data_IF_961880764620
#
_entry.id   IF_961880764620
#
_cell.length_a   1.000
_cell.length_b   1.000
_cell.length_c   1.000
_cell.angle_alpha   90.00
_cell.angle_beta   90.00
_cell.angle_gamma   90.00
#
_symmetry.space_group_name_H-M   'P 1'
#
loop_
_entity.id
_entity.type
_entity.pdbx_description
1 polymer ?
#
# COMPACT_ATOMS: atom_id res chain seq x y z
N UNK A 1 15.45 -2.18 -33.56
CA UNK A 1 14.02 -3.20 -33.06
C UNK A 1 14.89 -3.93 -31.85
N UNK A 2 14.44 -3.04 -31.11
CA UNK A 2 14.20 -3.48 -29.58
C UNK A 2 13.52 -4.83 -29.17
N UNK A 3 14.12 -6.28 -29.01
CA UNK A 3 13.53 -7.25 -28.50
C UNK A 3 12.46 -7.28 -26.73
N UNK A 4 11.87 -7.26 -27.10
CA UNK A 4 10.95 -7.77 -25.91
C UNK A 4 11.14 -8.48 -25.27
N UNK A 5 11.12 -8.68 -24.15
CA UNK A 5 11.54 -9.84 -23.23
C UNK A 5 10.13 -10.21 -22.25
N UNK A 6 9.79 -11.03 -22.52
CA UNK A 6 8.59 -11.80 -21.59
C UNK A 6 8.85 -12.20 -20.28
N UNK A 7 8.65 -11.66 -19.22
CA UNK A 7 8.80 -12.24 -17.89
C UNK A 7 8.11 -12.72 -17.60
N UNK A 8 8.72 -14.48 -17.06
CA UNK A 8 7.63 -15.85 -16.92
C UNK A 8 6.93 -15.29 -15.44
N UNK A 9 5.30 -15.50 -15.29
CA UNK A 9 4.45 -15.52 -14.07
C UNK A 9 5.41 -16.94 -13.20
N UNK A 10 5.72 -16.43 -11.98
CA UNK A 10 6.02 -17.39 -11.51
C UNK A 10 4.29 -18.67 -10.93
N UNK A 11 4.49 -19.95 -10.74
CA UNK A 11 3.69 -20.67 -10.61
C UNK A 11 3.62 -20.64 -8.91
N UNK A 12 2.38 -20.99 -8.50
CA UNK A 12 2.19 -20.77 -7.25
C UNK A 12 2.58 -22.03 -6.35
N UNK A 13 2.44 -21.47 -5.01
CA UNK A 13 2.91 -22.97 -4.43
C UNK A 13 1.63 -23.38 -3.69
N UNK A 14 2.02 -25.09 -3.50
CA UNK A 14 0.99 -25.70 -3.02
C UNK A 14 0.66 -25.77 -1.73
N UNK A 15 -1.05 -25.68 -1.71
CA UNK A 15 -1.69 -25.24 -0.65
C UNK A 15 -1.57 -25.84 0.99
N UNK A 16 -0.91 -25.74 1.98
CA UNK A 16 -1.47 -26.36 3.14
C UNK A 16 -2.86 -26.86 3.71
N UNK A 17 -2.55 -27.83 4.94
CA UNK A 17 -3.79 -28.62 5.19
C UNK A 17 -4.48 -27.83 6.40
N UNK A 18 -5.94 -28.10 5.58
CA UNK A 18 -6.90 -27.32 6.59
C UNK A 18 -6.61 -26.99 7.98
N UNK A 19 -7.17 -26.08 8.89
CA UNK A 19 -6.77 -25.94 10.21
C UNK A 19 -8.62 -24.96 10.66
N UNK A 20 -8.67 -25.94 11.65
CA UNK A 20 -9.76 -25.94 12.72
C UNK A 20 -10.35 -24.55 13.18
N UNK A 21 -11.66 -24.44 13.21
CA UNK A 21 -12.42 -22.83 13.12
C UNK A 21 -11.87 -22.42 14.90
N UNK A 22 -11.20 -20.85 15.25
CA UNK A 22 -11.24 -20.43 16.12
C UNK A 22 -12.58 -19.91 17.23
N UNK A 23 -12.55 -19.91 18.60
CA UNK A 23 -13.66 -19.35 18.94
C UNK A 23 -13.80 -17.88 18.65
N UNK A 24 -14.85 -17.60 19.02
CA UNK A 24 -15.54 -16.22 18.79
C UNK A 24 -15.06 -14.93 19.93
N UNK A 25 -14.50 -14.02 19.24
CA UNK A 25 -13.95 -13.11 20.09
C UNK A 25 -14.67 -11.92 18.91
N UNK A 26 -15.01 -10.85 19.39
CA UNK A 26 -15.44 -9.34 18.65
C UNK A 26 -15.26 -9.61 17.20
N UNK A 27 -16.45 -9.80 16.55
CA UNK A 27 -16.14 -10.05 14.91
C UNK A 27 -16.26 -8.72 14.16
N UNK A 28 -14.36 -8.46 14.25
CA UNK A 28 -14.49 -7.62 13.09
C UNK A 28 -14.55 -7.74 11.64
N UNK A 29 -14.58 -7.36 10.46
CA UNK A 29 -14.59 -8.08 9.17
C UNK A 29 -13.70 -6.64 8.24
N UNK A 30 -13.34 -7.50 7.25
CA UNK A 30 -12.17 -6.83 5.81
C UNK A 30 -13.54 -5.60 4.87
N UNK A 31 -13.77 -4.64 5.90
CA UNK A 31 -14.96 -3.43 4.30
C UNK A 31 -13.93 -2.68 3.96
N UNK A 32 -12.61 -3.21 3.03
CA UNK A 32 -12.44 -2.83 2.11
C UNK A 32 -11.49 -2.84 1.84
N UNK A 33 -10.99 -2.92 0.66
CA UNK A 33 -9.19 -3.74 -0.46
C UNK A 33 -9.23 -2.15 -1.12
N UNK A 34 -8.01 -1.94 -1.09
CA UNK A 34 -7.10 -0.89 -2.07
C UNK A 34 -5.62 -1.21 -2.74
N UNK A 35 -5.28 -1.54 -3.39
CA UNK A 35 -4.03 -1.77 -3.93
C UNK A 35 -3.32 -0.08 -4.55
N UNK A 36 -2.41 -0.06 -4.70
CA UNK A 36 -1.69 1.32 -5.26
C UNK A 36 -0.21 0.71 -6.05
N UNK A 37 -1.13 0.29 -6.93
CA UNK A 37 -0.21 -0.29 -8.07
C UNK A 37 0.98 0.91 -8.53
N UNK A 38 1.02 2.26 -8.60
CA UNK A 38 2.10 2.88 -8.55
C UNK A 38 2.54 3.64 -7.68
N UNK A 39 3.68 3.14 -6.84
CA UNK A 39 3.78 4.33 -5.35
C UNK A 39 3.72 5.76 -5.41
N UNK A 40 3.15 6.59 -4.26
CA UNK A 40 2.31 7.86 -4.80
C UNK A 40 1.07 8.11 -5.84
N UNK A 41 1.13 7.52 -6.36
CA UNK A 41 -0.26 7.60 -7.02
C UNK A 41 -1.45 7.28 -6.64
N UNK A 42 -2.69 7.53 -7.11
CA UNK A 42 -3.82 6.92 -6.51
C UNK A 42 -3.92 5.78 -6.18
N UNK A 43 -4.85 5.32 -5.42
CA UNK A 43 -5.53 3.75 -5.32
C UNK A 43 -6.17 3.48 -5.86
N UNK A 44 -6.54 2.18 -6.23
CA UNK A 44 -7.21 1.04 -6.72
C UNK A 44 -8.17 0.67 -5.85
N UNK A 45 -9.28 0.56 -5.59
CA UNK A 45 -10.51 0.23 -4.32
C UNK A 45 -10.55 -1.18 -5.71
N UNK A 46 -10.63 -2.24 -4.95
CA UNK A 46 -10.63 -3.98 -5.33
C UNK A 46 -11.87 -4.43 -4.27
N UNK A 47 -12.22 -5.18 -4.86
CA UNK A 47 -13.42 -6.19 -4.32
C UNK A 47 -12.59 -7.70 -3.75
N UNK A 48 -11.70 -7.69 -4.36
CA UNK A 48 -10.95 -8.73 -4.11
C UNK A 48 -9.17 -8.68 -4.35
N UNK A 49 -8.08 -9.33 -3.87
CA UNK A 49 -7.28 -9.39 -4.18
C UNK A 49 -6.19 -10.41 -3.59
N UNK A 50 -5.85 -11.21 -4.64
CA UNK A 50 -4.33 -12.18 -4.14
C UNK A 50 -3.63 -11.77 -3.09
N UNK A 51 -2.90 -13.05 -2.11
CA UNK A 51 -2.28 -12.70 -1.23
C UNK A 51 -1.17 -12.75 -1.41
N UNK A 52 0.04 -12.13 -2.10
CA UNK A 52 1.81 -12.96 -2.58
C UNK A 52 2.47 -12.36 -1.39
N UNK A 53 3.97 -12.90 -1.45
CA UNK A 53 4.81 -12.74 -0.94
C UNK A 53 5.19 -11.40 -0.09
N UNK A 54 4.78 -10.45 -1.34
CA UNK A 54 4.84 -9.30 -1.23
C UNK A 54 3.82 -8.25 -0.93
N UNK A 55 3.04 -8.79 -0.42
CA UNK A 55 1.45 -8.13 0.06
C UNK A 55 0.24 -8.06 -0.55
N UNK A 56 -0.45 -7.43 -1.46
CA UNK A 56 -1.27 -7.45 -2.38
C UNK A 56 -0.95 -7.63 -3.57
N UNK A 57 -1.16 -8.10 -4.51
CA UNK A 57 -0.47 -8.88 -5.37
C UNK A 57 -0.92 -7.13 -6.27
N UNK A 58 0.02 -6.88 -7.37
CA UNK A 58 1.02 -5.58 -8.07
C UNK A 58 0.75 -4.25 -7.14
N UNK A 59 0.28 -4.50 -5.97
CA UNK A 59 0.87 -3.77 -4.55
C UNK A 59 2.05 -2.58 -4.74
N UNK A 60 2.33 -1.85 -5.11
CA UNK A 60 3.47 -0.79 -5.33
C UNK A 60 4.16 -1.09 -6.36
N UNK A 61 4.18 -1.70 -7.07
CA UNK A 61 4.86 -3.03 -8.48
C UNK A 61 5.53 -1.66 -9.08
N UNK A 62 4.92 -0.30 -9.31
CA UNK A 62 5.66 0.36 -10.07
C UNK A 62 5.77 1.50 -9.04
N UNK A 63 7.43 2.91 -9.88
CA UNK A 63 7.46 4.02 -9.14
C UNK A 63 7.93 5.02 -9.89
N UNK A 64 7.55 6.55 -10.19
CA UNK A 64 7.96 7.36 -10.60
C UNK A 64 9.12 7.61 -9.87
N UNK A 65 10.10 7.86 -10.61
CA UNK A 65 11.65 8.56 -10.63
C UNK A 65 12.25 9.43 -11.54
N UNK A 66 12.88 10.24 -11.11
CA UNK A 66 13.86 11.36 -11.72
C UNK A 66 14.74 10.50 -12.66
N UNK A 67 15.86 11.29 -13.58
CA UNK A 67 16.97 11.37 -14.24
C UNK A 67 18.01 10.10 -13.34
N UNK A 68 17.96 10.94 -11.80
CA UNK A 68 18.89 10.27 -11.67
C UNK A 68 18.59 8.51 -10.88
N UNK A 69 17.17 8.00 -11.21
CA UNK A 69 16.91 6.86 -10.72
C UNK A 69 16.06 7.22 -8.85
N UNK A 70 16.14 8.15 -8.66
CA UNK A 70 15.76 8.65 -7.14
C UNK A 70 13.97 8.93 -7.41
N UNK A 71 13.35 8.22 -6.48
CA UNK A 71 11.56 7.93 -6.23
C UNK A 71 11.48 8.89 -5.82
N UNK A 72 10.25 9.72 -6.63
CA UNK A 72 9.64 10.94 -6.45
C UNK A 72 8.10 10.17 -5.27
N UNK A 73 7.49 11.13 -4.74
CA UNK A 73 6.51 11.21 -3.63
C UNK A 73 5.77 12.60 -3.69
N UNK A 74 4.81 12.15 -3.47
CA UNK A 74 3.22 13.25 -3.12
C UNK A 74 4.15 14.36 -2.58
N UNK A 75 4.82 14.46 -1.76
CA UNK A 75 5.31 14.87 -1.24
C UNK A 75 5.98 16.01 -1.59
N UNK A 76 6.69 15.70 -3.10
CA UNK A 76 7.19 16.74 -4.16
C UNK A 76 6.58 16.99 -5.01
N UNK A 77 5.86 16.04 -5.35
CA UNK A 77 4.61 16.41 -6.56
C UNK A 77 3.24 16.29 -6.34
N UNK A 78 2.45 16.33 -5.68
CA UNK A 78 1.33 16.58 -4.57
C UNK A 78 0.54 16.27 -6.09
N UNK A 79 0.64 16.26 -7.09
CA UNK A 79 -0.23 16.01 -9.04
C UNK A 79 -0.48 14.55 -8.51
N UNK A 80 0.70 13.77 -8.68
CA UNK A 80 0.68 12.75 -8.11
C UNK A 80 -0.78 11.61 -7.93
N UNK A 81 -1.27 11.95 -6.54
CA UNK A 81 -2.42 12.41 -6.15
C UNK A 81 -3.43 11.80 -7.22
N UNK A 82 -3.35 12.86 -8.30
CA UNK A 82 -4.51 12.69 -9.52
C UNK A 82 -4.30 12.06 -10.16
N UNK A 83 -3.10 10.82 -10.51
CA UNK A 83 -2.98 9.95 -11.56
C UNK A 83 -3.90 8.67 -11.30
N UNK A 84 -4.83 8.24 -11.60
CA UNK A 84 -5.65 7.30 -11.77
C UNK A 84 -5.49 5.72 -12.27
N UNK A 85 -5.04 4.72 -11.28
CA UNK A 85 -4.92 3.36 -11.98
C UNK A 85 -5.84 2.69 -11.96
N UNK A 86 -5.79 1.67 -13.02
CA UNK A 86 -6.88 1.02 -12.98
C UNK A 86 -6.25 -0.12 -13.85
N UNK A 87 -6.87 -1.51 -13.35
CA UNK A 87 -6.88 -3.40 -13.82
C UNK A 87 -7.61 -3.46 -15.57
N UNK A 88 -7.24 -3.52 -16.30
CA UNK A 88 -7.99 -4.42 -17.40
C UNK A 88 -7.18 -5.12 -18.61
N UNK A 89 -7.87 -6.03 -18.77
CA UNK A 89 -7.70 -6.65 -19.98
C UNK A 89 -5.61 -7.03 -19.86
N UNK A 90 -5.43 -7.54 -19.14
CA UNK A 90 -3.88 -7.83 -18.40
C UNK A 90 -2.98 -6.65 -18.89
N UNK A 91 -3.96 -5.37 -18.50
CA UNK A 91 -3.23 -3.87 -18.58
C UNK A 91 -3.33 -3.14 -17.28
N UNK A 92 -1.89 -2.47 -17.11
CA UNK A 92 -2.19 -1.07 -15.96
C UNK A 92 -2.75 0.04 -16.90
N UNK A 93 -3.83 0.50 -16.84
CA UNK A 93 -4.08 1.95 -17.85
C UNK A 93 -4.13 2.71 -16.21
N UNK A 94 -3.36 4.19 -16.76
CA UNK A 94 -3.07 5.24 -15.93
C UNK A 94 -4.12 6.88 -16.36
N UNK A 95 -4.54 6.93 -16.02
CA UNK A 95 -5.31 8.51 -15.87
C UNK A 95 -4.91 9.81 -15.55
N UNK A 96 -5.16 10.86 -16.05
CA UNK A 96 -4.71 12.17 -15.07
C UNK A 96 -5.08 12.74 -16.20
N UNK A 97 -5.80 14.23 -14.88
CA UNK A 97 -6.80 15.61 -15.55
C UNK A 97 -5.71 16.09 -16.57
N UNK A 98 -6.67 16.25 -18.41
CA UNK A 98 -5.71 16.81 -19.27
C UNK A 98 -4.84 15.48 -20.07
N UNK A 99 -4.55 14.54 -19.69
CA UNK A 99 -3.83 13.27 -20.40
C UNK A 99 -4.86 12.18 -21.42
N UNK A 100 -4.29 11.79 -22.42
CA UNK A 100 -4.38 10.72 -22.58
C UNK A 100 -4.53 9.85 -21.99
N UNK A 101 -5.18 8.52 -22.19
CA UNK A 101 -5.08 7.06 -20.99
C UNK A 101 -3.54 6.46 -21.71
N UNK A 102 -2.88 6.16 -20.32
CA UNK A 102 -1.72 5.29 -20.78
C UNK A 102 -1.95 3.90 -20.18
N UNK A 103 -1.50 3.07 -21.53
CA UNK A 103 -1.76 1.52 -21.45
C UNK A 103 -0.55 1.14 -21.45
N UNK A 104 -0.23 -0.35 -20.27
CA UNK A 104 1.17 -0.30 -20.20
C UNK A 104 0.85 -1.94 -20.12
N UNK A 105 1.21 -2.86 -20.49
CA UNK A 105 1.09 -4.12 -20.44
C UNK A 105 1.48 -4.81 -19.38
N UNK A 106 1.08 -5.97 -18.37
CA UNK A 106 1.76 -6.11 -16.95
C UNK A 106 2.41 -7.11 -16.99
N UNK A 107 2.84 -8.08 -18.51
CA UNK A 107 4.05 -9.14 -18.85
C UNK A 107 5.06 -8.09 -19.00
N UNK A 108 5.10 -7.13 -20.12
CA UNK A 108 6.32 -6.47 -20.60
C UNK A 108 6.97 -5.28 -20.00
N UNK A 109 8.50 -4.96 -20.18
CA UNK A 109 9.27 -4.07 -19.52
C UNK A 109 10.04 -3.67 -20.96
N UNK A 110 11.28 -3.08 -20.44
CA UNK A 110 12.06 -2.59 -21.96
C UNK A 110 13.33 -2.63 -21.68
N UNK A 111 13.44 -1.97 -20.48
CA UNK A 111 15.16 -2.53 -20.11
C UNK A 111 15.58 -2.29 -18.52
N UNK A 112 16.37 -3.37 -17.89
CA UNK A 112 16.92 -3.36 -17.02
C UNK A 112 17.19 -2.32 -16.52
N UNK A 113 17.46 -1.69 -14.95
CA UNK A 113 17.83 -0.15 -14.52
C UNK A 113 17.71 -0.68 -12.86
N UNK A 114 18.49 0.28 -12.44
CA UNK A 114 18.08 0.53 -10.80
C UNK A 114 17.87 1.72 -10.10
N UNK A 115 16.92 1.82 -9.09
CA UNK A 115 16.42 3.23 -8.61
C UNK A 115 16.22 2.86 -7.24
N UNK A 116 16.50 4.19 -6.24
CA UNK A 116 16.55 4.50 -5.28
C UNK A 116 15.28 4.35 -4.74
N UNK A 117 14.95 3.50 -3.69
CA UNK A 117 13.94 3.64 -2.46
C UNK A 117 14.38 3.56 -1.27
N UNK A 118 14.24 4.90 -0.97
CA UNK A 118 15.17 5.94 0.59
C UNK A 118 16.63 5.07 -0.07
N UNK A 119 16.98 3.92 1.38
CA UNK A 119 18.37 3.66 1.26
C UNK A 119 18.42 2.69 0.67
N UNK A 120 17.70 2.01 -0.27
CA UNK A 120 17.56 1.04 -0.97
C UNK A 120 18.11 1.35 -2.18
N UNK A 121 19.24 0.35 -2.75
CA UNK A 121 19.67 0.39 -4.35
C UNK A 121 18.87 -0.95 -4.79
N UNK A 122 17.46 -0.95 -5.55
CA UNK A 122 16.96 -1.80 -6.06
C UNK A 122 16.80 -1.72 -7.73
N UNK A 123 16.77 -3.16 -7.66
CA UNK A 123 16.65 -3.50 -9.01
C UNK A 123 15.20 -3.71 -10.03
N UNK A 124 14.99 -3.03 -11.12
CA UNK A 124 14.01 -2.64 -11.53
C UNK A 124 13.83 -2.28 -12.78
N UNK A 125 13.02 -2.21 -13.67
CA UNK A 125 12.52 -2.57 -15.43
C UNK A 125 12.16 -0.73 -15.82
N UNK A 126 12.85 -0.47 -16.42
CA UNK A 126 12.61 0.47 -17.27
C UNK A 126 11.11 0.66 -18.04
N UNK A 127 10.04 1.38 -17.61
CA UNK A 127 8.75 0.90 -18.74
C UNK A 127 8.80 1.88 -19.93
N UNK A 128 9.91 2.17 -20.48
CA UNK A 128 9.76 2.95 -21.68
C UNK A 128 9.53 4.10 -21.78
N UNK A 129 9.78 4.68 -23.19
CA UNK A 129 9.80 6.69 -23.83
C UNK A 129 8.59 6.85 -23.44
N UNK A 130 7.64 5.66 -24.12
CA UNK A 130 6.00 6.56 -23.84
C UNK A 130 5.74 6.92 -22.17
N UNK A 131 5.97 5.53 -21.40
CA UNK A 131 5.54 6.11 -19.85
C UNK A 131 6.23 7.27 -19.22
N UNK A 132 7.78 7.31 -19.61
CA UNK A 132 8.31 8.50 -19.59
C UNK A 132 8.09 9.89 -20.07
N UNK A 133 7.82 9.82 -21.10
CA UNK A 133 7.01 11.19 -21.20
C UNK A 133 5.79 11.41 -21.22
N UNK A 134 4.87 10.31 -20.92
CA UNK A 134 3.30 10.91 -20.51
C UNK A 134 3.71 11.22 -18.77
N UNK A 135 4.10 10.36 -18.57
CA UNK A 135 4.89 11.58 -16.62
C UNK A 135 5.01 12.89 -16.50
N UNK A 136 6.40 13.12 -17.81
CA UNK A 136 7.00 14.25 -17.74
C UNK A 136 5.95 15.30 -18.33
N UNK A 137 5.06 14.90 -19.42
CA UNK A 137 4.26 15.84 -19.46
C UNK A 137 2.87 16.21 -18.35
N UNK A 138 2.80 15.51 -18.09
CA UNK A 138 1.67 15.06 -16.39
C UNK A 138 2.46 16.54 -15.39
N UNK A 139 3.91 15.60 -15.27
CA UNK A 139 4.17 16.37 -14.03
C UNK A 139 4.78 17.73 -14.20
N UNK A 140 5.42 17.66 -15.48
CA UNK A 140 5.91 19.13 -15.85
C UNK A 140 7.51 19.03 -15.83
N UNK A 141 8.11 17.74 -15.46
CA UNK A 141 9.41 17.96 -14.82
C UNK A 141 9.93 16.25 -15.87
N UNK A 142 11.09 16.30 -16.20
CA UNK A 142 11.82 14.74 -16.55
C UNK A 142 11.79 13.55 -15.91
N UNK A 143 10.83 12.67 -16.34
CA UNK A 143 10.68 11.60 -15.53
C UNK A 143 10.56 10.15 -16.19
N UNK A 144 10.73 9.04 -15.41
CA UNK A 144 10.49 7.75 -15.93
C UNK A 144 9.83 7.32 -15.07
N UNK A 145 8.72 5.35 -15.46
CA UNK A 145 8.16 4.92 -14.82
C UNK A 145 9.25 3.78 -14.83
N UNK A 146 9.20 2.94 -13.50
CA UNK A 146 10.31 1.46 -13.12
C UNK A 146 9.00 0.73 -12.91
N UNK A 147 9.52 -0.41 -13.21
CA UNK A 147 8.76 -1.43 -12.48
C UNK A 147 9.64 -2.33 -11.58
N UNK A 148 9.17 -2.69 -10.09
CA UNK A 148 9.81 -3.43 -9.50
C UNK A 148 10.70 -4.79 -10.27
N UNK A 149 11.50 -5.66 -10.34
CA UNK A 149 12.17 -6.49 -10.53
C UNK A 149 11.59 -7.74 -9.74
N UNK A 150 10.65 -8.87 -10.33
CA UNK A 150 10.12 -9.69 -9.52
C UNK A 150 11.30 -10.51 -8.69
N UNK A 151 12.37 -10.90 -9.34
CA UNK A 151 13.83 -11.72 -8.46
C UNK A 151 14.36 -10.74 -7.97
N UNK A 152 14.11 -9.81 -7.95
CA UNK A 152 14.61 -8.78 -6.48
C UNK A 152 14.08 -8.75 -4.83
N UNK A 153 14.48 -9.47 -3.68
CA UNK A 153 14.38 -9.52 -2.48
C UNK A 153 14.69 -8.20 -1.47
N UNK A 154 13.63 -7.55 -0.99
CA UNK A 154 13.98 -6.55 -0.82
C UNK A 154 12.95 -6.65 0.72
N UNK A 155 13.91 -6.75 1.40
CA UNK A 155 12.70 -7.42 2.85
C UNK A 155 12.96 -6.17 3.90
N UNK A 156 11.80 -6.29 4.82
CA UNK A 156 11.12 -5.28 5.64
C UNK A 156 12.39 -5.45 6.96
N UNK A 157 12.48 -4.38 7.59
CA UNK A 157 13.06 -4.41 9.04
C UNK A 157 13.20 -5.31 9.87
N UNK A 158 13.89 -6.72 10.24
CA UNK A 158 13.86 -7.45 11.41
C UNK A 158 13.75 -7.35 12.88
N UNK A 159 14.07 -5.76 12.90
CA UNK A 159 13.95 -5.06 14.50
C UNK A 159 11.89 -5.32 14.58
N UNK A 160 11.01 -5.45 13.83
CA UNK A 160 9.92 -5.21 13.97
C UNK A 160 9.62 -6.26 12.75
N UNK A 161 9.88 -7.49 12.12
CA UNK A 161 8.93 -8.71 11.83
C UNK A 161 9.74 -9.48 12.76
N UNK A 162 10.95 -9.72 13.24
CA UNK A 162 10.91 -10.68 14.13
C UNK A 162 11.55 -11.76 13.18
N UNK A 163 11.51 -13.02 13.18
CA UNK A 163 11.85 -14.55 12.45
C UNK A 163 11.06 -13.96 11.09
N UNK A 164 9.98 -13.51 10.59
CA UNK A 164 9.32 -13.02 9.76
C UNK A 164 10.00 -12.46 8.84
N UNK A 165 10.50 -13.32 7.84
CA UNK A 165 10.95 -12.97 6.51
C UNK A 165 9.60 -12.13 5.38
N UNK A 166 9.99 -10.83 5.16
CA UNK A 166 8.54 -10.14 4.89
C UNK A 166 9.13 -9.23 3.10
N UNK A 167 8.85 -9.74 2.47
CA UNK A 167 8.63 -9.11 1.25
C UNK A 167 8.68 -7.93 0.69
N UNK A 168 8.94 -6.88 0.28
CA UNK A 168 8.20 -5.82 -1.00
C UNK A 168 8.79 -4.71 -2.09
N UNK A 169 7.91 -4.48 -2.42
CA UNK A 169 7.92 -3.95 -3.68
C UNK A 169 8.51 -2.95 -3.19
N UNK A 170 8.01 -1.75 -3.97
CA UNK A 170 8.08 -0.26 -3.90
C UNK A 170 7.42 0.40 -2.82
N UNK A 171 7.14 -0.05 -1.83
CA UNK A 171 6.63 -0.18 -0.52
C UNK A 171 7.21 0.62 0.37
N UNK A 172 6.99 1.17 1.25
CA UNK A 172 7.87 2.28 2.74
C UNK A 172 8.78 1.34 3.45
N UNK A 173 8.22 0.40 3.51
CA UNK A 173 8.87 -0.48 4.13
C UNK A 173 8.24 -2.00 4.95
N UNK A 174 7.00 -1.89 4.40
CA UNK A 174 6.35 -3.05 4.65
C UNK A 174 4.97 -3.20 4.22
N UNK A 175 5.01 -4.89 3.10
CA UNK A 175 4.09 -5.22 2.52
C UNK A 175 2.64 -4.73 2.16
N UNK A 176 1.96 -4.44 3.80
CA UNK A 176 0.55 -3.83 3.87
C UNK A 176 0.61 -2.80 4.72
N UNK A 177 -0.47 -2.15 4.88
CA UNK A 177 -1.43 -1.36 5.67
C UNK A 177 -1.78 -1.79 6.04
N UNK A 178 -2.90 -2.35 7.57
CA UNK A 178 -4.26 -2.37 8.14
C UNK A 178 -4.63 -0.77 8.72
N UNK A 179 -6.15 -0.20 8.46
CA UNK A 179 -6.04 0.64 9.32
C UNK A 179 -7.53 0.54 9.58
N UNK A 180 -8.36 0.86 10.36
CA UNK A 180 -9.48 0.94 11.18
C UNK A 180 -10.36 2.42 10.59
N UNK A 181 -11.46 1.69 10.22
CA UNK A 181 -12.57 2.73 10.56
C UNK A 181 -12.87 3.35 11.27
N UNK A 182 -13.14 3.23 12.93
CA UNK A 182 -13.32 3.69 13.92
C UNK A 182 -12.11 4.78 14.16
N UNK A 183 -11.24 4.54 13.70
CA UNK A 183 -10.13 5.51 13.90
C UNK A 183 -9.89 6.64 13.30
N UNK A 184 -10.25 6.31 11.59
CA UNK A 184 -10.87 7.67 11.03
C UNK A 184 -11.75 8.46 11.56
N UNK A 185 -13.02 7.89 12.07
CA UNK A 185 -14.44 8.45 12.29
C UNK A 185 -14.05 9.35 13.81
N UNK A 186 -13.27 8.50 14.83
CA UNK A 186 -12.02 9.53 16.22
C UNK A 186 -11.57 11.00 15.04
N UNK A 187 -10.73 10.15 14.33
CA UNK A 187 -10.02 11.83 13.86
C UNK A 187 -10.78 12.86 12.74
N UNK A 188 -12.04 12.39 12.65
CA UNK A 188 -13.18 13.24 11.51
C UNK A 188 -13.57 13.65 12.74
N UNK A 189 -13.90 13.07 14.07
CA UNK A 189 -14.36 13.91 15.21
C UNK A 189 -13.60 15.24 15.66
N UNK A 190 -12.83 14.85 15.92
CA UNK A 190 -11.40 15.99 16.33
C UNK A 190 -11.47 16.98 15.05
N UNK A 191 -11.13 16.10 13.81
CA UNK A 191 -10.91 17.39 12.89
C UNK A 191 -11.96 18.38 12.47
N UNK A 192 -12.88 17.75 12.79
CA UNK A 192 -14.67 18.68 13.39
C UNK A 192 -14.81 19.70 13.87
N UNK A 193 -14.15 19.30 15.28
CA UNK A 193 -13.77 19.96 16.73
C UNK A 193 -13.41 21.12 16.17
N UNK A 194 -11.76 20.98 15.17
CA UNK A 194 -10.96 22.06 14.87
C UNK A 194 -11.45 22.86 13.72
N UNK A 195 -12.46 23.08 13.30
CA UNK A 195 -13.13 23.80 12.26
C UNK A 195 -13.37 23.14 10.90
N UNK A 196 -12.32 22.14 10.84
CA UNK A 196 -11.82 21.35 9.67
C UNK A 196 -13.12 20.67 9.36
N UNK A 197 -12.94 20.35 7.67
CA UNK A 197 -13.68 19.03 6.92
C UNK A 197 -13.23 17.77 7.05
N UNK A 198 -13.81 16.54 7.16
CA UNK A 198 -13.84 15.54 7.03
C UNK A 198 -12.96 14.73 6.55
N UNK A 199 -11.87 14.15 6.27
CA UNK A 199 -10.87 13.37 5.53
C UNK A 199 -11.09 12.00 5.16
N UNK A 200 -11.28 11.60 4.26
CA UNK A 200 -11.15 9.92 3.55
C UNK A 200 -10.15 9.36 3.58
N UNK A 201 -10.29 7.66 3.80
CA UNK A 201 -9.39 6.62 4.24
C UNK A 201 -7.97 6.63 3.57
N UNK A 202 -8.53 6.84 1.81
CA UNK A 202 -7.44 7.39 1.26
C UNK A 202 -6.65 7.81 1.11
N UNK A 203 -6.42 9.20 2.01
CA UNK A 203 -5.33 9.88 2.46
C UNK A 203 -4.48 8.82 3.25
N UNK A 204 -4.34 7.83 4.08
CA UNK A 204 -3.34 7.04 4.48
C UNK A 204 -3.71 6.07 3.91
N UNK A 205 -3.88 5.70 2.75
CA UNK A 205 -3.16 4.74 1.56
C UNK A 205 -3.14 3.18 2.28
N UNK A 206 -4.06 2.88 3.30
CA UNK A 206 -4.29 2.06 3.25
C UNK A 206 -4.28 0.26 2.34
N UNK A 207 -4.08 -0.76 2.67
CA UNK A 207 -4.40 -1.91 1.66
C UNK A 207 -5.73 -2.24 2.55
N UNK A 208 -6.03 -2.79 3.53
CA UNK A 208 -6.82 -3.04 4.45
C UNK A 208 -7.82 -2.27 5.33
N UNK A 209 -8.70 -2.24 5.03
CA UNK A 209 -9.36 -0.90 5.87
C UNK A 209 -10.47 -2.30 6.92
N UNK A 210 -10.30 -2.62 8.29
CA UNK A 210 -10.73 -3.02 9.32
C UNK A 210 -12.33 -2.29 10.08
N UNK A 211 -13.61 -3.25 9.82
CA UNK A 211 -14.90 -2.31 11.13
C UNK A 211 -15.14 -3.09 12.01
N UNK A 212 -15.80 -2.79 12.89
CA UNK A 212 -16.05 -3.32 14.01
C UNK A 212 -15.26 -3.01 14.98
N UNK A 213 -13.76 -2.78 15.06
CA UNK A 213 -13.22 -2.42 15.93
C UNK A 213 -13.76 -1.16 16.66
N UNK A 214 -13.31 -0.71 18.08
CA UNK A 214 -13.09 0.46 18.92
C UNK A 214 -11.74 1.35 17.99
N UNK A 215 -11.96 2.63 18.07
CA UNK A 215 -10.91 3.72 17.56
C UNK A 215 -10.08 3.28 18.09
N UNK A 216 -8.77 3.30 17.09
CA UNK A 216 -7.83 2.76 17.81
C UNK A 216 -7.31 1.62 18.12
N UNK A 217 -7.68 0.67 18.34
CA UNK A 217 -7.56 -1.10 18.66
C UNK A 217 -6.35 -1.41 17.60
N UNK A 218 -6.62 -1.05 16.40
CA UNK A 218 -5.66 -2.07 15.37
C UNK A 218 -4.05 -1.34 15.76
N UNK A 219 -4.14 -0.99 16.98
CA UNK A 219 -2.59 -0.60 17.33
C UNK A 219 -2.12 -1.30 18.49
N UNK A 220 -3.24 -2.30 19.02
CA UNK A 220 -2.91 -3.15 19.90
C UNK A 220 -3.30 -4.78 19.54
N UNK A 221 -3.58 -4.90 18.41
CA UNK A 221 -3.72 -6.11 17.61
C UNK A 221 -2.10 -6.67 17.26
N UNK A 222 -1.49 -7.90 17.57
CA UNK A 222 -0.81 -8.69 16.96
C UNK A 222 -0.82 -9.12 15.93
N UNK A 223 -1.59 -10.11 15.58
CA UNK A 223 -2.28 -10.65 14.21
C UNK A 223 -3.88 -10.82 14.13
N UNK A 224 -4.26 -10.60 12.58
CA UNK A 224 -5.86 -11.08 12.32
C UNK A 224 -5.49 -12.21 11.53
N UNK A 225 -6.66 -13.13 11.36
CA UNK A 225 -6.82 -13.94 10.54
C UNK A 225 -8.20 -13.94 10.20
N UNK A 226 -8.15 -13.70 8.54
CA UNK A 226 -8.99 -13.40 7.83
C UNK A 226 -9.69 -14.81 7.22
N UNK A 227 -10.29 -15.10 7.44
CA UNK A 227 -11.57 -16.38 6.35
C UNK A 227 -11.40 -16.35 5.10
N UNK A 228 -11.07 -17.12 4.60
CA UNK A 228 -10.67 -17.05 2.89
C UNK A 228 -11.98 -18.34 2.18
N UNK A 229 -12.26 -18.31 1.37
CA UNK A 229 -12.84 -19.93 0.86
C UNK A 229 -12.24 -21.20 0.54
N UNK A 230 -10.78 -20.56 0.36
CA UNK A 230 -9.63 -21.62 0.45
C UNK A 230 -8.75 -22.06 1.54
N UNK A 231 -9.44 -21.40 2.60
CA UNK A 231 -8.73 -21.23 4.12
C UNK A 231 -8.54 -19.91 5.11
N UNK A 232 -7.54 -20.21 5.69
CA UNK A 232 -7.13 -18.59 6.73
C UNK A 232 -6.18 -17.82 6.32
N UNK A 233 -6.07 -16.70 6.06
CA UNK A 233 -4.96 -15.52 5.81
C UNK A 233 -4.63 -15.18 7.05
N UNK A 234 -3.48 -15.08 7.34
CA UNK A 234 -3.00 -15.04 8.93
C UNK A 234 -1.86 -13.54 8.41
N UNK A 235 -2.24 -12.67 9.40
CA UNK A 235 -1.34 -11.03 9.02
C UNK A 235 -0.97 -10.74 10.19
N UNK A 236 0.63 -10.54 10.62
CA UNK A 236 1.17 -10.01 11.85
C UNK A 236 1.18 -8.62 12.04
N UNK A 237 0.33 -7.42 12.64
CA UNK A 237 0.88 -6.52 12.34
C UNK A 237 1.69 -5.93 13.55
N UNK A 238 2.84 -5.48 13.03
CA UNK A 238 4.65 -5.40 13.18
C UNK A 238 4.42 -3.81 13.87
N UNK A 239 4.22 -2.89 13.69
CA UNK A 239 5.04 -1.84 13.39
C UNK A 239 3.59 -0.56 13.36
N UNK A 240 3.41 0.29 14.28
CA UNK A 240 2.53 1.91 13.96
C UNK A 240 3.12 2.80 12.89
N UNK A 241 2.48 2.82 12.14
CA UNK A 241 2.60 3.41 10.34
C UNK A 241 2.70 4.90 10.57
N UNK A 242 4.08 5.46 11.13
CA UNK A 242 4.24 7.06 11.01
C UNK A 242 3.69 7.61 9.55
N UNK A 243 3.02 8.38 9.87
CA UNK A 243 2.41 9.62 8.65
C UNK A 243 3.95 10.66 8.82
N UNK A 244 4.13 10.50 7.26
CA UNK A 244 4.56 11.73 6.54
C UNK A 244 2.95 12.97 6.42
N UNK A 245 3.77 14.00 5.66
CA UNK A 245 2.77 15.12 5.23
C UNK A 245 1.96 14.62 4.47
N UNK A 246 2.01 13.26 3.23
CA UNK A 246 1.57 12.77 2.37
C UNK A 246 -0.50 12.98 2.88
N UNK A 247 -0.89 12.16 3.85
CA UNK A 247 -2.04 12.64 4.57
C UNK A 247 -3.00 13.95 4.10
N UNK A 248 -1.66 14.76 4.55
CA UNK A 248 -2.27 16.28 4.06
C UNK A 248 -2.64 16.54 2.70
N UNK A 249 -2.32 15.86 1.39
CA UNK A 249 -2.34 16.04 0.39
C UNK A 249 -3.83 15.32 0.20
N UNK A 250 -4.61 16.52 -0.43
CA UNK A 250 -6.04 15.96 -1.19
C UNK A 250 -6.12 14.99 -2.51
N UNK A 251 -6.51 13.89 -2.10
CA UNK A 251 -6.43 12.76 -3.28
C UNK A 251 -7.28 13.25 -4.78
N UNK A 252 -8.15 14.40 -4.43
CA UNK A 252 -8.93 14.51 -5.54
C UNK A 252 -8.53 16.04 -6.24
N UNK A 253 -8.12 16.60 -5.06
CA UNK A 253 -7.72 18.12 -5.78
C UNK A 253 -6.03 18.38 -6.04
N UNK A 254 -5.41 17.51 -5.20
CA UNK A 254 -3.43 17.24 -5.04
C UNK A 254 -3.21 18.74 -4.15
N UNK A 255 -4.58 19.73 -3.26
CA UNK A 255 -4.17 20.64 -2.66
C UNK A 255 -3.42 20.09 -1.74
N UNK A 256 -2.97 20.99 -1.03
CA UNK A 256 -1.97 20.34 0.49
C UNK A 256 -2.28 21.58 1.30
N UNK A 257 -2.21 20.53 2.94
CA UNK A 257 -3.03 21.07 3.76
C UNK A 257 -1.82 20.71 5.45
N UNK A 258 -2.44 20.99 6.34
CA UNK A 258 -1.63 20.66 7.46
C UNK A 258 -2.85 20.23 8.72
N UNK A 259 -3.75 20.06 8.37
CA UNK A 259 -5.21 19.92 9.11
C UNK A 259 -4.87 18.36 9.91
N UNK A 260 -4.70 17.60 8.35
CA UNK A 260 -4.49 15.85 9.30
C UNK A 260 -3.61 15.47 10.59
N UNK A 261 -2.18 16.27 10.07
CA UNK A 261 -0.58 16.42 10.98
C UNK A 261 -1.07 16.47 12.19
N UNK A 262 -1.41 18.19 12.30
CA UNK A 262 -2.23 19.04 13.32
C UNK A 262 -2.79 18.06 14.25
N UNK A 263 -3.81 17.72 13.51
CA UNK A 263 -4.79 17.07 14.62
C UNK A 263 -3.88 15.88 15.34
N UNK A 264 -3.19 14.82 14.45
CA UNK A 264 -2.66 13.60 14.78
C UNK A 264 -1.63 14.08 16.33
N UNK A 265 -1.07 15.10 15.81
CA UNK A 265 0.24 15.72 16.52
C UNK A 265 -0.72 15.99 18.06
N UNK A 266 -1.81 16.06 18.30
CA UNK A 266 -2.48 16.14 19.41
C UNK A 266 -2.79 14.93 20.66
N UNK A 267 -2.82 13.96 19.99
CA UNK A 267 -2.96 12.58 20.23
C UNK A 267 -2.26 11.51 19.72
N UNK A 268 -1.54 11.49 18.93
CA UNK A 268 -0.91 10.33 17.86
C UNK A 268 0.76 9.79 17.93
N UNK A 269 1.59 11.33 18.74
CA UNK A 269 2.70 11.20 18.91
C UNK A 269 3.27 10.05 19.65
N UNK A 270 4.23 8.77 18.91
CA UNK A 270 4.34 7.57 19.60
C UNK A 270 6.12 7.75 20.27
N UNK A 271 6.18 7.85 21.43
CA UNK A 271 7.24 8.07 21.95
C UNK A 271 8.34 6.50 21.75
N UNK A 272 7.87 5.70 20.73
CA UNK A 272 9.04 4.63 20.58
C UNK A 272 9.42 4.63 19.15
N UNK A 273 8.85 5.24 18.38
CA UNK A 273 9.01 6.20 17.17
C UNK A 273 9.48 6.62 16.78
N UNK A 274 10.46 8.19 18.35
CA UNK A 274 10.61 9.00 17.94
C UNK A 274 9.59 10.50 18.18
N UNK A 275 8.91 10.16 18.79
CA UNK A 275 7.75 10.80 18.48
C UNK A 275 6.77 11.29 17.47
N UNK A 276 6.63 10.35 16.73
CA UNK A 276 6.17 10.34 15.15
C UNK A 276 4.69 9.94 15.12
N UNK A 277 4.14 11.10 14.45
CA UNK A 277 2.59 10.50 14.48
C UNK A 277 2.26 9.24 13.54
N UNK A 278 0.95 8.77 14.16
CA UNK A 278 0.75 7.43 13.61
C UNK A 278 -0.42 7.50 13.26
N UNK A 279 -0.85 6.73 12.24
CA UNK A 279 -2.52 5.98 11.83
C UNK A 279 -2.18 4.87 11.03
N UNK A 280 -2.94 3.64 11.69
CA UNK A 280 -2.36 2.35 11.23
C UNK A 280 -1.84 1.86 11.48
N UNK A 281 -1.73 0.29 11.27
CA UNK A 281 -0.58 -0.55 11.36
C UNK A 281 0.62 -0.89 10.12
N UNK A 282 1.14 -1.35 10.22
CA UNK A 282 2.03 -1.83 9.24
C UNK A 282 1.83 -3.23 9.47
N UNK A 283 1.78 -4.23 8.49
CA UNK A 283 1.39 -5.70 8.78
C UNK A 283 2.45 -6.33 7.58
N UNK A 284 2.72 -7.78 8.22
CA UNK A 284 3.43 -8.62 6.86
C UNK A 284 2.33 -9.68 7.19
N UNK A 285 2.65 -10.88 6.08
CA UNK A 285 2.04 -12.21 5.94
C UNK A 285 2.57 -13.20 5.88
N UNK A 286 2.01 -13.69 7.44
CA UNK A 286 2.48 -15.12 8.02
C UNK A 286 2.53 -15.80 7.18
N UNK A 287 0.99 -16.53 6.84
CA UNK A 287 0.13 -17.44 5.70
C UNK A 287 -1.16 -16.87 4.89
N UNK A 288 -1.02 -17.82 4.27
CA UNK A 288 -2.08 -17.50 3.33
C UNK A 288 -1.47 -17.33 2.06
N UNK A 289 -0.73 -17.00 1.57
CA UNK A 289 0.13 -17.23 -0.10
C UNK A 289 -0.79 -17.79 -0.70
N UNK A 290 -1.31 -16.90 -2.02
CA UNK A 290 -2.19 -17.56 -2.95
C UNK A 290 -3.68 -17.66 -2.44
N UNK A 291 -4.00 -16.96 -0.99
CA UNK A 291 -5.20 -16.97 -1.27
C UNK A 291 -5.45 -15.74 -1.34
N UNK A 292 -7.12 -15.30 -1.76
CA UNK A 292 -8.01 -14.83 -2.32
C UNK A 292 -8.51 -13.70 -1.21
N UNK A 293 -8.00 -12.28 -0.88
CA UNK A 293 -9.20 -11.40 0.23
C UNK A 293 -9.90 -11.08 -0.47
N UNK A 294 -11.39 -10.60 0.15
CA UNK A 294 -12.30 -9.32 -0.19
C UNK A 294 -13.35 -9.15 0.44
N UNK A 295 -13.61 -7.79 0.28
CA UNK A 295 -14.04 -7.12 1.11
C UNK A 295 -15.41 -7.86 1.75
N UNK A 296 -15.91 -7.74 2.83
CA UNK A 296 -16.93 -8.50 4.11
C UNK A 296 -16.52 -9.78 4.67
N UNK A 297 -15.11 -10.60 4.37
CA UNK A 297 -14.47 -11.17 5.54
C UNK A 297 -14.70 -11.26 6.41
N UNK A 298 -14.78 -12.07 7.31
CA UNK A 298 -14.89 -12.38 8.76
C UNK A 298 -13.55 -12.41 9.29
N UNK A 299 -12.68 -10.98 10.36
CA UNK A 299 -11.53 -11.52 10.58
C UNK A 299 -12.02 -11.21 12.18
N UNK A 300 -10.65 -13.00 12.81
CA UNK A 300 -10.48 -12.17 13.73
C UNK A 300 -9.17 -12.20 14.47
N UNK A 301 -8.93 -11.89 15.82
CA UNK A 301 -8.88 -10.96 15.98
C UNK A 301 -7.38 -11.23 17.61
N UNK A 302 -6.16 -11.24 17.61
CA UNK A 302 -5.49 -11.83 18.49
C UNK A 302 -4.73 -10.07 18.84
N UNK A 303 -5.16 -9.97 19.85
CA UNK A 303 -4.21 -9.02 20.89
C UNK A 303 -3.14 -9.34 21.03
N UNK A 304 -2.01 -8.44 21.11
CA UNK A 304 -0.81 -8.51 21.68
C UNK A 304 -1.12 -8.17 23.57
N UNK A 305 -0.75 -9.21 23.76
CA UNK A 305 -0.88 -9.83 25.22
C UNK A 305 1.14 -8.98 25.83
N UNK A 306 1.30 -7.63 26.79
CA UNK A 306 2.27 -7.86 26.93
C UNK A 306 2.92 -8.69 28.14
#
# INVERSE_FOLDING_TARGET
>A
MGSRVRVPLRQPPTPPPAVTALPASTTAHLSALAIHPVKSCGALSVDSAELVETGLDLDRSWMVVDAHGDMLTQRELPRMALIRPSLRGGELVLRAPGMLALHLKLDTVEAPTRVQVWDDLVKAWDMGALAAQWFSDFLGRPLRLARFDPDEERTSSPKWTGEVKALNTFSDGYPLLVANAGSLADLNTRLAAAGHAPVGMARFRPNLVLEGLQPWDEDHLHEIDIATDAGTATLRLVKPCVRCSMPDVDPATAETGTAVAQALAGFRADPRLNGGLTFGMNAVVVQGFGLTLRAGQAVALRHAFD
#
